data_IF_624206894664
#
_entry.id   IF_624206894664
#
_cell.length_a   1.000
_cell.length_b   1.000
_cell.length_c   1.000
_cell.angle_alpha   90.00
_cell.angle_beta   90.00
_cell.angle_gamma   90.00
#
_symmetry.space_group_name_H-M   'P 1'
#
loop_
_entity.id
_entity.type
_entity.pdbx_description
1 polymer ?
#
# COMPACT_ATOMS: atom_id res chain seq x y z
N UNK A 1 -5.50 -8.52 51.98
CA UNK A 1 -4.87 -7.73 51.01
C UNK A 1 -4.60 -8.04 49.71
N UNK A 2 -4.00 -8.97 49.10
CA UNK A 2 -4.19 -9.46 48.01
C UNK A 2 -5.10 -9.53 46.77
N UNK A 3 -6.52 -9.82 47.75
CA UNK A 3 -7.70 -10.11 47.17
C UNK A 3 -8.17 -7.99 46.96
N UNK A 4 -7.80 -7.53 47.60
CA UNK A 4 -8.15 -5.90 47.37
C UNK A 4 -7.28 -5.18 46.39
N UNK A 5 -5.92 -5.98 46.32
CA UNK A 5 -5.35 -5.13 45.05
C UNK A 5 -5.52 -5.74 44.04
N UNK A 6 -5.85 -7.06 43.87
CA UNK A 6 -6.15 -7.33 42.74
C UNK A 6 -7.61 -6.97 41.99
N UNK A 7 -8.46 -6.76 43.17
CA UNK A 7 -9.69 -5.95 42.88
C UNK A 7 -9.56 -4.73 42.02
N UNK A 8 -8.67 -3.74 42.61
CA UNK A 8 -8.17 -2.58 42.26
C UNK A 8 -7.63 -2.31 40.77
N UNK A 9 -6.66 -3.57 40.94
CA UNK A 9 -5.31 -4.15 39.53
C UNK A 9 -6.81 -3.89 38.29
N UNK A 10 -8.01 -4.81 38.74
CA UNK A 10 -8.77 -5.10 37.50
C UNK A 10 -9.46 -4.27 37.31
N UNK A 11 -10.12 -3.28 38.48
CA UNK A 11 -10.81 -2.08 37.78
C UNK A 11 -9.86 -1.02 37.30
N UNK A 12 -8.64 -1.50 37.49
CA UNK A 12 -7.57 -0.22 36.28
C UNK A 12 -7.31 -1.16 35.00
N UNK A 13 -7.23 -1.88 35.18
CA UNK A 13 -6.60 -2.79 33.64
C UNK A 13 -7.47 -2.38 32.63
N UNK A 14 -9.35 -2.87 32.81
CA UNK A 14 -10.41 -3.09 32.10
C UNK A 14 -10.38 -1.61 31.22
N UNK A 15 -10.03 -0.31 31.92
CA UNK A 15 -10.53 0.88 31.38
C UNK A 15 -9.37 1.25 30.97
N UNK A 16 -7.95 0.60 30.80
CA UNK A 16 -6.84 0.76 30.30
C UNK A 16 -6.55 0.17 29.48
N UNK A 17 -7.13 -1.01 29.35
CA UNK A 17 -7.25 -1.74 28.23
C UNK A 17 -8.32 -1.61 27.11
N UNK A 18 -9.15 -0.99 27.11
CA UNK A 18 -9.93 0.04 26.01
C UNK A 18 -9.12 1.37 25.87
N UNK A 19 -8.84 2.26 26.44
CA UNK A 19 -7.77 2.82 26.06
C UNK A 19 -6.76 2.87 25.09
N UNK A 20 -6.12 1.95 25.72
CA UNK A 20 -5.23 1.40 24.51
C UNK A 20 -5.50 1.31 23.34
N UNK A 21 -6.34 0.15 23.26
CA UNK A 21 -6.97 -0.11 22.26
C UNK A 21 -7.88 1.34 20.90
N UNK A 22 -7.57 2.08 21.82
CA UNK A 22 -8.55 3.68 20.85
C UNK A 22 -7.06 4.42 21.27
N UNK A 23 -6.32 4.38 22.11
CA UNK A 23 -4.55 4.93 21.30
C UNK A 23 -3.97 3.97 20.44
N UNK A 24 -4.10 2.84 20.45
CA UNK A 24 -3.10 1.82 19.00
C UNK A 24 -3.75 2.28 17.91
N UNK A 25 -5.86 2.70 17.62
CA UNK A 25 -6.65 3.17 16.61
C UNK A 25 -6.06 4.17 16.23
N UNK A 26 -5.61 5.76 17.23
CA UNK A 26 -5.83 6.89 17.18
C UNK A 26 -3.82 6.70 16.61
N UNK A 27 -3.15 6.28 17.21
CA UNK A 27 -1.69 5.89 16.62
C UNK A 27 -1.50 5.62 15.19
N UNK A 28 -1.96 4.51 15.13
CA UNK A 28 -1.81 3.56 13.68
C UNK A 28 -2.71 4.44 12.93
N UNK A 29 -3.43 5.31 12.92
CA UNK A 29 -4.70 6.14 11.72
C UNK A 29 -3.37 7.59 11.01
N UNK A 30 -3.12 7.92 12.95
CA UNK A 30 -1.89 9.04 12.55
C UNK A 30 -0.59 8.71 11.67
N UNK A 31 -0.32 7.85 11.79
CA UNK A 31 1.06 6.93 11.36
C UNK A 31 0.60 6.58 10.21
N UNK A 32 -0.50 6.05 9.53
CA UNK A 32 -0.58 5.93 7.97
C UNK A 32 -0.82 7.24 7.55
N UNK A 33 -1.33 8.38 8.08
CA UNK A 33 -1.10 9.87 7.32
C UNK A 33 -0.21 10.44 7.40
N UNK A 34 1.21 10.17 8.42
CA UNK A 34 1.97 10.67 8.37
C UNK A 34 2.92 9.66 6.84
N UNK A 35 2.77 8.36 7.14
CA UNK A 35 3.28 7.68 6.42
C UNK A 35 2.80 8.04 4.86
N UNK A 36 1.60 8.66 4.28
CA UNK A 36 0.96 8.64 3.24
C UNK A 36 1.94 10.24 2.76
N UNK A 37 2.04 11.09 3.75
CA UNK A 37 2.45 12.09 3.19
C UNK A 37 3.93 11.90 2.95
N UNK A 38 4.95 11.10 3.77
CA UNK A 38 6.01 11.16 3.53
C UNK A 38 6.27 10.45 1.89
N UNK A 39 5.27 9.23 1.88
CA UNK A 39 5.38 8.46 0.56
C UNK A 39 5.19 9.41 -1.01
N UNK A 40 4.17 10.40 -0.64
CA UNK A 40 3.99 11.31 -1.58
C UNK A 40 4.72 12.43 -1.89
N UNK A 41 5.27 12.72 -0.78
CA UNK A 41 6.62 13.38 -0.88
C UNK A 41 7.93 13.14 -1.55
N UNK A 42 8.04 12.06 -1.29
CA UNK A 42 9.27 11.00 -1.80
C UNK A 42 8.90 11.00 -3.23
N UNK A 43 7.78 10.51 -3.39
CA UNK A 43 7.48 10.74 -4.94
C UNK A 43 7.29 12.09 -5.98
N UNK A 44 7.10 13.00 -5.27
CA UNK A 44 7.37 14.00 -5.75
C UNK A 44 9.00 14.82 -6.22
N UNK A 45 9.52 14.11 -5.58
CA UNK A 45 11.00 14.60 -5.07
C UNK A 45 12.16 13.19 -6.63
N UNK A 46 11.21 12.32 -6.25
CA UNK A 46 11.64 10.84 -7.38
C UNK A 46 10.55 10.30 -8.26
N UNK A 47 10.30 11.24 -8.97
CA UNK A 47 8.92 10.88 -9.85
C UNK A 47 9.20 9.16 -10.65
N UNK A 48 10.54 9.08 -10.82
CA UNK A 48 11.01 7.89 -11.78
C UNK A 48 10.75 6.54 -10.78
N UNK A 49 10.23 6.63 -9.69
CA UNK A 49 9.91 5.78 -8.70
C UNK A 49 8.60 5.21 -9.00
N UNK A 50 7.82 5.23 -9.49
CA UNK A 50 6.46 5.09 -10.23
C UNK A 50 6.88 3.56 -11.27
N UNK A 51 7.60 4.44 -11.89
CA UNK A 51 8.46 2.68 -13.04
C UNK A 51 8.25 1.63 -12.02
N UNK A 52 9.21 1.61 -11.04
CA UNK A 52 9.91 0.52 -10.16
C UNK A 52 8.02 -0.09 -9.73
N UNK A 53 7.04 0.61 -9.12
CA UNK A 53 5.89 0.30 -8.99
C UNK A 53 4.92 -0.43 -9.76
N UNK A 54 5.12 0.23 -10.93
CA UNK A 54 4.36 -0.54 -12.34
C UNK A 54 5.29 -2.08 -12.48
N UNK A 55 6.81 -1.89 -12.68
CA UNK A 55 7.32 -3.61 -12.87
C UNK A 55 7.29 -4.20 -11.72
N UNK A 56 6.84 -3.93 -10.41
CA UNK A 56 6.30 -5.13 -8.98
C UNK A 56 4.80 -5.45 -9.38
N UNK A 57 4.26 -4.27 -9.95
CA UNK A 57 2.73 -4.63 -10.43
C UNK A 57 2.52 -6.07 -11.40
N UNK A 58 3.46 -5.34 -12.10
CA UNK A 58 3.48 -6.49 -13.24
C UNK A 58 3.88 -8.06 -12.70
N UNK A 59 4.59 -8.16 -12.10
CA UNK A 59 5.26 -9.02 -11.32
C UNK A 59 4.24 -10.16 -10.81
N UNK A 60 3.27 -9.23 -10.13
CA UNK A 60 2.05 -10.07 -9.24
C UNK A 60 0.89 -10.26 -10.34
N UNK A 61 1.10 -10.22 -11.38
CA UNK A 61 0.10 -10.73 -12.79
C UNK A 61 0.57 -12.59 -12.59
N UNK A 62 -0.50 -13.07 -13.20
CA UNK A 62 -0.69 -14.30 -13.03
C UNK A 62 -0.21 -14.61 -14.51
N UNK A 63 0.80 -16.05 -14.86
CA UNK A 63 2.22 -15.76 -15.66
C UNK A 63 1.70 -15.80 -17.38
N UNK A 64 0.27 -15.53 -17.66
CA UNK A 64 -0.47 -15.69 -19.15
C UNK A 64 -1.38 -14.68 -18.95
N UNK A 65 -1.43 -13.26 -18.84
CA UNK A 65 -1.77 -12.27 -19.82
C UNK A 65 -1.03 -11.62 -21.01
N UNK A 66 -1.71 -11.81 -22.29
CA UNK A 66 -1.74 -11.51 -23.52
C UNK A 66 -1.44 -10.19 -23.82
N UNK A 67 -2.39 -9.28 -23.14
CA UNK A 67 -2.61 -7.70 -22.74
C UNK A 67 -2.68 -7.33 -21.68
N UNK A 68 -1.73 -6.72 -21.26
CA UNK A 68 -2.08 -6.08 -20.08
C UNK A 68 -2.46 -4.62 -20.03
N UNK A 69 -3.39 -4.31 -19.18
CA UNK A 69 -3.46 -2.20 -18.93
C UNK A 69 -2.58 -2.09 -18.11
N UNK A 70 -2.39 -0.69 -18.26
CA UNK A 70 -1.68 -0.01 -17.21
C UNK A 70 -1.90 0.85 -16.88
N UNK A 71 -3.05 1.61 -16.02
CA UNK A 71 -3.31 2.53 -15.88
C UNK A 71 -2.63 3.49 -14.50
N UNK A 72 -2.05 4.55 -15.26
CA UNK A 72 -1.22 5.97 -14.32
C UNK A 72 -1.79 6.86 -14.50
N UNK A 73 -1.28 8.00 -13.90
CA UNK A 73 -1.70 9.45 -13.29
C UNK A 73 -1.44 10.26 -14.82
N UNK A 74 -1.96 10.81 -15.96
CA UNK A 74 -1.03 11.28 -17.06
C UNK A 74 -0.26 11.89 -16.61
N UNK A 75 0.09 12.52 -15.28
CA UNK A 75 1.60 13.08 -15.93
C UNK A 75 3.17 12.34 -15.22
N UNK A 76 2.59 11.24 -14.75
CA UNK A 76 3.75 9.52 -14.71
C UNK A 76 3.93 9.54 -16.12
N UNK A 77 2.65 8.82 -17.15
CA UNK A 77 2.62 8.20 -17.99
C UNK A 77 4.37 8.17 -19.05
N UNK A 78 4.47 9.22 -19.40
CA UNK A 78 5.73 9.43 -20.18
C UNK A 78 7.37 8.53 -19.12
N UNK A 79 7.01 8.98 -18.28
CA UNK A 79 8.53 8.20 -16.95
C UNK A 79 8.07 6.56 -17.24
N UNK A 80 7.06 6.63 -17.35
CA UNK A 80 6.89 5.18 -17.29
C UNK A 80 6.93 4.25 -18.33
N UNK A 81 6.78 4.92 -19.55
CA UNK A 81 6.69 4.67 -21.01
C UNK A 81 8.12 4.63 -21.00
N UNK A 82 9.45 5.42 -20.82
CA UNK A 82 10.51 5.45 -20.57
C UNK A 82 11.30 4.30 -20.17
N UNK A 83 10.54 4.08 -18.39
CA UNK A 83 11.37 3.20 -17.93
C UNK A 83 10.56 1.24 -18.41
N UNK A 84 9.60 0.98 -18.69
CA UNK A 84 9.53 0.01 -19.32
C UNK A 84 9.61 -0.24 -20.66
N UNK A 85 10.29 -1.84 -20.52
CA UNK A 85 10.99 -2.58 -21.85
C UNK A 85 10.00 -2.91 -22.83
N UNK A 86 10.40 -2.62 -23.72
CA UNK A 86 9.56 -2.55 -25.37
C UNK A 86 8.93 -4.41 -24.67
N UNK A 87 7.56 -4.44 -25.44
CA UNK A 87 6.79 -5.71 -25.33
C UNK A 87 7.80 -6.47 -26.35
N UNK A 88 8.49 -7.73 -25.35
CA UNK A 88 8.59 -9.08 -26.02
C UNK A 88 7.90 -10.65 -25.91
N UNK A 89 7.60 -11.02 -27.21
CA UNK A 89 7.08 -12.14 -27.56
C UNK A 89 5.40 -12.06 -27.49
N UNK A 90 4.46 -12.56 -26.41
CA UNK A 90 3.29 -12.95 -26.51
C UNK A 90 2.94 -11.92 -25.26
N UNK A 91 3.88 -11.33 -24.41
CA UNK A 91 3.21 -10.40 -23.64
C UNK A 91 3.91 -8.66 -24.31
N UNK A 92 2.41 -8.43 -24.23
CA UNK A 92 1.85 -6.70 -24.65
C UNK A 92 1.51 -6.14 -23.38
N UNK A 93 2.08 -4.80 -23.42
CA UNK A 93 1.21 -3.90 -22.07
C UNK A 93 0.68 -2.32 -23.06
N UNK A 94 -0.23 -2.01 -22.63
CA UNK A 94 -0.64 -0.54 -22.90
C UNK A 94 -0.68 0.35 -22.00
N UNK A 95 -0.48 1.44 -22.03
CA UNK A 95 -0.34 2.28 -21.31
C UNK A 95 -1.88 2.77 -21.10
N UNK A 96 -2.49 3.36 -19.99
CA UNK A 96 -3.95 4.07 -20.24
C UNK A 96 -3.35 5.49 -19.28
N UNK A 97 -3.95 6.64 -19.53
CA UNK A 97 -3.81 7.62 -18.32
C UNK A 97 -5.22 7.92 -17.98
N UNK A 98 -5.53 7.92 -17.01
CA UNK A 98 -6.13 7.71 -15.65
C UNK A 98 -6.30 8.93 -15.24
N UNK A 99 -6.48 9.98 -14.36
CA UNK A 99 -6.74 11.07 -13.72
C UNK A 99 -6.96 10.90 -12.22
N UNK A 100 -7.96 9.65 -12.20
CA UNK A 100 -8.39 9.28 -10.85
C UNK A 100 -7.12 8.37 -10.45
N UNK A 101 -6.20 8.13 -11.26
CA UNK A 101 -4.75 7.56 -10.25
C UNK A 101 -4.40 8.46 -9.88
N UNK A 102 -3.52 8.30 -8.50
CA UNK A 102 -2.81 9.65 -7.81
C UNK A 102 -1.42 9.12 -8.60
N UNK A 103 -0.63 10.15 -8.39
CA UNK A 103 0.60 10.18 -9.21
C UNK A 103 1.20 9.51 -8.13
N UNK A 104 2.42 8.36 -8.71
CA UNK A 104 3.21 7.72 -7.75
C UNK A 104 2.27 5.93 -7.80
N UNK A 105 1.25 5.95 -8.44
CA UNK A 105 0.26 4.65 -8.28
C UNK A 105 -0.09 4.56 -9.54
N UNK A 106 -0.43 2.64 -9.39
CA UNK A 106 -0.75 2.59 -10.91
C UNK A 106 -1.92 1.43 -10.54
N UNK A 107 -2.40 0.69 -11.66
CA UNK A 107 -3.43 -0.38 -11.42
C UNK A 107 -3.14 -0.82 -12.45
N UNK A 108 -2.95 -2.32 -12.72
CA UNK A 108 -2.33 -2.82 -14.01
C UNK A 108 -3.52 -4.01 -14.00
N UNK A 109 -3.90 -4.11 -14.99
CA UNK A 109 -5.47 -5.09 -15.38
C UNK A 109 -5.13 -5.97 -16.49
N UNK A 110 -5.93 -7.30 -16.59
CA UNK A 110 -5.80 -8.00 -17.63
C UNK A 110 -7.53 -8.34 -17.58
N UNK A 111 -7.33 -9.39 -18.62
CA UNK A 111 -9.46 -9.87 -18.93
C UNK A 111 -9.74 -10.53 -17.43
N UNK A 112 -9.13 -11.15 -17.02
CA UNK A 112 -9.28 -12.11 -16.12
C UNK A 112 -8.16 -11.58 -13.83
N UNK A 113 -7.49 -10.64 -14.30
CA UNK A 113 -6.87 -10.07 -13.08
C UNK A 113 -7.00 -8.78 -13.12
N UNK A 114 -6.78 -8.25 -12.06
CA UNK A 114 -6.40 -6.96 -11.52
C UNK A 114 -5.44 -6.76 -10.03
N UNK A 115 -4.47 -6.07 -10.71
CA UNK A 115 -3.66 -5.67 -9.40
C UNK A 115 -3.84 -3.89 -9.07
N UNK A 116 -4.16 -3.46 -7.92
CA UNK A 116 -4.12 -2.21 -7.67
C UNK A 116 -3.38 -1.73 -6.90
N UNK A 117 -2.41 -1.32 -6.99
CA UNK A 117 -1.04 -0.29 -6.94
C UNK A 117 -0.44 0.59 -6.65
N UNK A 118 -2.63 1.08 -6.65
CA UNK A 118 -2.20 2.63 -5.93
C UNK A 118 -1.52 2.88 -4.59
N UNK A 119 -1.03 4.37 -4.21
CA UNK A 119 -0.40 4.79 -3.51
C UNK A 119 -1.75 4.53 -1.63
N UNK A 120 -3.03 4.56 -2.06
CA UNK A 120 -3.86 4.49 -0.89
C UNK A 120 -4.05 2.86 -0.77
N UNK A 121 -4.03 1.93 -2.06
CA UNK A 121 -4.01 0.89 -1.50
C UNK A 121 -2.72 -0.12 -1.13
N UNK A 122 -1.81 0.75 -1.38
CA UNK A 122 -0.17 0.13 -0.60
C UNK A 122 -0.13 0.37 0.91
N UNK A 123 -0.73 1.52 1.00
CA UNK A 123 -0.67 1.95 2.25
C UNK A 123 -1.78 1.33 3.33
N UNK A 124 -2.93 1.05 2.55
CA UNK A 124 -3.86 -0.03 3.30
C UNK A 124 -3.34 -1.47 3.65
N UNK A 125 -2.77 -2.31 2.43
CA UNK A 125 -2.08 -3.36 2.65
C UNK A 125 -1.22 -3.35 3.79
N UNK A 126 -0.12 -2.60 3.95
CA UNK A 126 1.02 -2.50 4.93
C UNK A 126 -0.14 -2.22 6.87
N UNK A 127 -0.92 -0.97 6.18
CA UNK A 127 -1.62 -1.10 7.56
C UNK A 127 -2.06 -2.36 8.06
N UNK A 128 -3.38 -3.09 7.26
CA UNK A 128 -3.39 -4.52 7.11
C UNK A 128 -2.66 -5.42 8.05
N UNK A 129 -1.58 -6.04 7.38
CA UNK A 129 -0.19 -6.41 7.39
C UNK A 129 0.13 -6.10 9.42
N UNK A 130 0.25 -5.19 9.57
CA UNK A 130 0.35 -4.45 10.66
C UNK A 130 -0.37 -4.61 11.72
N UNK A 131 -1.61 -4.69 11.37
CA UNK A 131 -2.47 -4.98 12.43
C UNK A 131 -3.00 -6.45 12.56
N UNK A 132 -2.43 -7.42 11.71
CA UNK A 132 -3.12 -8.78 11.50
C UNK A 132 -2.08 -9.45 12.30
N UNK A 133 -0.96 -8.85 12.06
CA UNK A 133 0.54 -9.68 12.51
C UNK A 133 1.06 -8.79 13.67
N UNK A 134 0.72 -8.63 14.61
CA UNK A 134 2.09 -7.74 15.53
C UNK A 134 2.83 -8.42 16.10
N UNK A 135 3.07 -9.66 15.70
CA UNK A 135 3.83 -10.64 16.62
C UNK A 135 5.12 -10.85 15.00
N UNK A 136 4.89 -11.08 14.06
CA UNK A 136 5.55 -10.72 12.62
C UNK A 136 6.55 -9.52 12.98
N UNK A 137 5.51 -8.17 12.97
CA UNK A 137 6.22 -6.77 12.91
C UNK A 137 7.08 -6.70 14.11
N UNK A 138 7.06 -7.18 15.19
CA UNK A 138 8.11 -7.26 16.34
C UNK A 138 9.31 -7.66 15.88
N UNK A 139 9.33 -9.08 15.01
CA UNK A 139 10.43 -10.05 14.70
C UNK A 139 11.17 -8.80 13.66
N UNK A 140 10.50 -8.29 12.93
CA UNK A 140 11.19 -7.40 11.49
C UNK A 140 11.89 -6.35 12.35
#
# INVERSE_FOLDING_TARGET
LSARLQGVLRQLVEPLAEVDEAVVEAVSALALRIAGQVVRRELRVAPEAVADVVREALQHLPVSPRVARIRVNPQDAALVQAALPPAEGERSWRLVTDATVERGGCVVETDVSRVDATVEARLAGIAAHLLDDPEGAAHG
#
